data_IF_777437304630
#
_entry.id   IF_777437304630
#
_cell.length_a   1.000
_cell.length_b   1.000
_cell.length_c   1.000
_cell.angle_alpha   90.00
_cell.angle_beta   90.00
_cell.angle_gamma   90.00
#
_symmetry.space_group_name_H-M   'P 1'
#
loop_
_entity.id
_entity.type
_entity.pdbx_description
1 polymer ?
#
# COMPACT_ATOMS: atom_id res chain seq x y z
N UNK A 1 12.30 -42.40 65.90
CA UNK A 1 11.44 -40.77 65.16
C UNK A 1 12.70 -40.04 64.74
N UNK A 2 12.98 -40.18 63.44
CA UNK A 2 13.65 -39.22 62.86
C UNK A 2 12.60 -38.03 62.56
N UNK A 3 13.44 -36.65 63.03
CA UNK A 3 12.56 -35.45 62.42
C UNK A 3 13.74 -35.21 61.34
N UNK A 4 12.74 -35.30 60.30
CA UNK A 4 13.47 -35.09 58.88
C UNK A 4 14.71 -33.67 58.84
N UNK A 5 15.75 -33.87 58.66
CA UNK A 5 16.61 -33.16 58.11
C UNK A 5 16.46 -32.47 56.88
N UNK A 6 15.69 -30.81 56.96
CA UNK A 6 15.53 -30.01 55.86
C UNK A 6 15.55 -28.39 56.44
N UNK A 7 17.23 -28.81 56.60
CA UNK A 7 18.32 -28.00 56.18
C UNK A 7 18.79 -27.75 55.10
N UNK A 8 18.01 -27.08 53.74
CA UNK A 8 17.92 -27.19 52.64
C UNK A 8 17.11 -25.85 52.05
N UNK A 9 18.75 -25.16 52.08
CA UNK A 9 19.05 -24.03 51.24
C UNK A 9 17.52 -22.99 50.78
N UNK A 10 17.54 -22.57 52.09
CA UNK A 10 16.50 -21.12 51.77
C UNK A 10 15.80 -20.52 50.52
N UNK A 11 17.49 -20.13 49.72
CA UNK A 11 17.38 -19.21 48.43
C UNK A 11 16.49 -20.31 47.11
N UNK A 12 16.59 -21.56 47.45
CA UNK A 12 15.76 -22.80 46.37
C UNK A 12 13.92 -22.38 47.04
N UNK A 13 13.87 -22.49 47.98
CA UNK A 13 12.50 -22.21 48.44
C UNK A 13 11.65 -20.89 48.20
N UNK A 14 12.80 -19.83 48.23
CA UNK A 14 12.53 -18.37 47.79
C UNK A 14 12.23 -18.39 46.39
N UNK A 15 12.96 -18.98 45.28
CA UNK A 15 12.98 -18.82 44.15
C UNK A 15 11.81 -19.59 43.64
N UNK A 16 11.70 -21.02 44.35
CA UNK A 16 10.22 -21.68 44.38
C UNK A 16 9.21 -20.96 44.27
N UNK A 17 8.67 -20.28 45.33
CA UNK A 17 8.02 -19.29 45.81
C UNK A 17 7.31 -18.43 44.56
N UNK A 18 8.26 -17.44 43.93
CA UNK A 18 8.55 -16.60 42.90
C UNK A 18 8.19 -17.25 41.61
N UNK A 19 8.53 -18.10 41.05
CA UNK A 19 7.92 -19.21 39.96
C UNK A 19 6.92 -19.30 40.05
N UNK A 20 6.48 -20.35 41.40
CA UNK A 20 4.49 -20.69 41.58
C UNK A 20 4.15 -19.27 41.52
N UNK A 21 4.45 -17.97 41.70
CA UNK A 21 3.54 -16.83 42.01
C UNK A 21 3.88 -16.08 40.50
N UNK A 22 4.69 -16.63 39.62
CA UNK A 22 4.78 -16.45 38.59
C UNK A 22 3.65 -17.11 37.60
N UNK A 23 3.24 -18.19 37.58
CA UNK A 23 3.11 -19.21 36.98
C UNK A 23 1.30 -18.89 36.91
N UNK A 24 0.70 -18.69 38.79
CA UNK A 24 -0.50 -17.93 39.25
C UNK A 24 -1.01 -16.61 38.61
N UNK A 25 0.15 -15.16 38.23
CA UNK A 25 -0.13 -14.21 37.81
C UNK A 25 -0.39 -14.50 36.28
N UNK A 26 0.00 -15.33 35.81
CA UNK A 26 0.13 -15.81 33.92
C UNK A 26 -1.21 -16.67 33.88
N UNK A 27 -1.23 -17.73 34.73
CA UNK A 27 -3.11 -18.10 34.71
C UNK A 27 -4.22 -17.37 34.66
N UNK A 28 -4.05 -16.36 36.05
CA UNK A 28 -5.09 -15.23 36.15
C UNK A 28 -5.23 -14.53 34.55
N UNK A 29 -4.52 -13.96 34.61
CA UNK A 29 -4.26 -13.17 33.70
C UNK A 29 -4.26 -13.73 31.73
N UNK A 30 -3.70 -14.88 31.96
CA UNK A 30 -4.19 -15.80 30.77
C UNK A 30 -5.83 -16.02 30.11
N UNK A 31 -6.37 -16.25 31.52
CA UNK A 31 -7.44 -16.82 31.61
C UNK A 31 -8.47 -15.60 31.03
N UNK A 32 -8.17 -14.34 31.19
CA UNK A 32 -8.72 -13.52 30.42
C UNK A 32 -8.61 -12.90 29.00
N UNK A 33 -7.25 -13.49 28.68
CA UNK A 33 -7.32 -13.65 27.20
C UNK A 33 -8.06 -14.83 26.42
N UNK A 34 -7.92 -16.20 27.28
CA UNK A 34 -8.67 -16.71 26.40
C UNK A 34 -10.20 -16.57 26.28
N UNK A 35 -10.63 -16.00 27.36
CA UNK A 35 -12.01 -15.58 26.97
C UNK A 35 -11.96 -14.06 26.10
N UNK A 36 -11.17 -13.64 25.56
CA UNK A 36 -11.29 -12.90 24.95
C UNK A 36 -10.87 -13.06 23.03
N UNK A 37 -10.51 -14.60 23.15
CA UNK A 37 -10.81 -15.60 22.35
C UNK A 37 -11.51 -15.83 21.75
N UNK A 38 -12.28 -16.91 22.77
CA UNK A 38 -13.45 -17.51 22.87
C UNK A 38 -14.75 -16.22 22.75
N UNK A 39 -15.23 -15.53 23.19
CA UNK A 39 -16.21 -14.54 23.03
C UNK A 39 -16.72 -14.66 21.88
N UNK A 40 -17.25 -15.11 21.06
CA UNK A 40 -18.07 -15.14 19.68
C UNK A 40 -18.13 -13.14 19.31
N UNK A 41 -17.48 -13.15 18.25
CA UNK A 41 -17.77 -11.57 18.04
C UNK A 41 -19.21 -11.10 18.14
N UNK A 42 -18.82 -9.95 18.84
CA UNK A 42 -20.27 -9.38 19.24
C UNK A 42 -21.06 -9.32 17.62
N UNK A 43 -22.08 -9.82 18.06
CA UNK A 43 -22.94 -10.35 16.81
C UNK A 43 -23.19 -8.93 15.46
N UNK A 44 -22.60 -9.37 14.19
CA UNK A 44 -22.12 -8.15 13.17
C UNK A 44 -23.41 -7.34 13.25
N UNK A 45 -23.53 -6.02 13.46
CA UNK A 45 -24.79 -5.20 12.90
C UNK A 45 -25.23 -5.00 11.67
N UNK A 46 -26.45 -4.71 11.74
CA UNK A 46 -26.86 -4.87 9.93
C UNK A 46 -26.16 -4.64 9.45
N UNK A 47 -25.48 -3.25 9.76
CA UNK A 47 -24.86 -2.20 8.51
C UNK A 47 -23.14 -3.19 8.57
N UNK A 48 -22.67 -4.28 9.57
CA UNK A 48 -21.62 -5.35 9.41
C UNK A 48 -22.10 -6.02 8.36
N UNK A 49 -23.26 -7.14 8.49
CA UNK A 49 -23.69 -7.79 7.97
C UNK A 49 -23.74 -7.69 6.44
N UNK A 50 -24.23 -6.41 6.20
CA UNK A 50 -24.54 -6.47 4.80
C UNK A 50 -23.26 -5.79 4.02
N UNK A 51 -21.80 -5.23 4.93
CA UNK A 51 -21.14 -5.13 3.81
C UNK A 51 -20.48 -5.98 4.52
N UNK A 52 -20.72 -7.17 4.70
CA UNK A 52 -19.77 -8.96 4.44
C UNK A 52 -20.84 -9.77 3.30
N UNK A 53 -21.49 -9.56 3.38
CA UNK A 53 -22.40 -9.80 1.94
C UNK A 53 -22.27 -9.45 0.33
N UNK A 54 -22.12 -7.90 1.30
CA UNK A 54 -21.34 -7.15 -0.63
C UNK A 54 -19.86 -7.64 -0.74
N UNK A 55 -18.92 -7.84 0.67
CA UNK A 55 -17.66 -7.97 -0.04
C UNK A 55 -17.79 -9.34 -0.46
N UNK A 56 -18.42 -10.46 -0.12
CA UNK A 56 -18.43 -11.64 -1.04
C UNK A 56 -19.25 -11.57 -2.36
N UNK A 57 -19.75 -10.90 -2.58
CA UNK A 57 -20.19 -10.68 -3.79
C UNK A 57 -19.46 -10.05 -4.97
N UNK A 58 -18.38 -9.22 -4.66
CA UNK A 58 -17.52 -8.64 -5.02
C UNK A 58 -16.39 -9.76 -5.06
N UNK A 59 -15.87 -10.14 -4.37
CA UNK A 59 -15.14 -11.99 -4.79
C UNK A 59 -15.48 -12.94 -5.38
N UNK A 60 -16.75 -13.20 -5.64
CA UNK A 60 -17.43 -14.20 -6.56
C UNK A 60 -17.56 -13.74 -8.07
N UNK A 61 -17.67 -12.08 -8.19
CA UNK A 61 -17.19 -11.20 -9.09
C UNK A 61 -16.01 -11.17 -9.59
N UNK A 62 -15.26 -11.17 -8.95
CA UNK A 62 -13.41 -10.84 -9.55
C UNK A 62 -13.28 -12.52 -9.41
N UNK A 63 -13.85 -13.49 -9.00
CA UNK A 63 -13.25 -15.28 -9.11
C UNK A 63 -13.75 -15.66 -10.45
N UNK A 64 -14.90 -14.98 -10.71
CA UNK A 64 -15.92 -15.53 -12.24
C UNK A 64 -15.24 -14.51 -13.72
N UNK A 65 -14.56 -12.91 -13.01
CA UNK A 65 -13.88 -12.30 -14.43
C UNK A 65 -12.93 -13.07 -14.43
N UNK A 66 -12.10 -13.29 -13.74
CA UNK A 66 -10.21 -14.07 -13.62
C UNK A 66 -10.44 -15.42 -14.41
N UNK A 67 -11.43 -16.18 -14.25
CA UNK A 67 -11.31 -17.51 -15.15
C UNK A 67 -11.78 -17.06 -16.33
N UNK A 68 -11.95 -16.09 -17.23
CA UNK A 68 -12.55 -16.15 -18.55
C UNK A 68 -11.84 -15.52 -18.89
N UNK A 69 -10.61 -14.72 -18.64
CA UNK A 69 -9.89 -13.98 -19.25
C UNK A 69 -8.09 -14.03 -19.49
N UNK A 70 -7.59 -14.81 -19.16
CA UNK A 70 -6.28 -15.40 -18.98
C UNK A 70 -5.44 -15.82 -19.82
N UNK A 71 -6.26 -16.58 -21.18
CA UNK A 71 -5.30 -16.22 -22.70
C UNK A 71 -4.68 -15.31 -23.31
N UNK A 72 -5.95 -14.76 -24.01
CA UNK A 72 -5.67 -13.96 -24.69
C UNK A 72 -5.70 -12.43 -24.73
N UNK A 73 -5.67 -11.81 -23.13
CA UNK A 73 -5.70 -10.64 -22.39
C UNK A 73 -3.87 -10.50 -22.59
N UNK A 74 -3.49 -11.59 -22.01
CA UNK A 74 -2.02 -11.79 -21.48
C UNK A 74 -1.01 -11.64 -22.95
N UNK A 75 -2.15 -12.72 -24.18
CA UNK A 75 -1.34 -12.58 -25.75
C UNK A 75 -0.94 -11.22 -26.50
N UNK A 76 -2.24 -10.41 -25.91
CA UNK A 76 -2.36 -9.20 -26.62
C UNK A 76 -1.48 -8.12 -25.96
N UNK A 77 -1.00 -8.00 -24.70
CA UNK A 77 -0.25 -7.17 -23.92
C UNK A 77 1.02 -7.75 -24.68
N UNK A 78 1.75 -9.08 -24.60
CA UNK A 78 2.97 -9.60 -25.23
C UNK A 78 3.33 -9.08 -26.52
N UNK A 79 2.15 -8.99 -27.20
CA UNK A 79 2.58 -8.50 -29.20
C UNK A 79 2.89 -7.36 -28.97
N UNK A 80 2.39 -6.09 -27.76
CA UNK A 80 2.36 -4.71 -28.08
C UNK A 80 3.87 -4.85 -27.43
N UNK A 81 4.40 -5.65 -26.48
CA UNK A 81 5.97 -5.16 -26.52
C UNK A 81 6.96 -5.61 -26.93
N UNK A 82 6.51 -6.42 -27.61
CA UNK A 82 7.45 -7.17 -28.32
C UNK A 82 8.31 -5.92 -29.66
N UNK A 83 7.02 -5.23 -30.26
CA UNK A 83 7.24 -4.47 -31.20
C UNK A 83 8.15 -3.28 -30.85
N UNK A 84 8.49 -2.96 -29.59
CA UNK A 84 8.87 -2.18 -28.74
C UNK A 84 10.88 -2.65 -28.99
N UNK A 85 10.85 -4.10 -28.87
CA UNK A 85 12.15 -4.19 -28.40
C UNK A 85 12.74 -4.60 -30.15
N UNK A 86 12.05 -4.62 -31.22
CA UNK A 86 13.20 -4.55 -32.21
C UNK A 86 13.71 -3.31 -32.86
N UNK A 87 12.98 -2.29 -32.17
CA UNK A 87 13.96 -0.99 -32.92
C UNK A 87 14.80 -0.15 -32.61
N UNK A 88 15.67 -1.16 -30.73
CA UNK A 88 16.24 -0.81 -30.32
C UNK A 88 17.77 -1.28 -30.86
N UNK A 89 17.93 -2.33 -31.88
CA UNK A 89 18.99 -2.56 -32.18
C UNK A 89 19.97 -2.92 -33.35
N UNK A 90 19.32 -1.64 -33.94
CA UNK A 90 20.71 -0.85 -34.93
C UNK A 90 21.80 0.24 -34.30
N UNK A 91 22.37 -0.36 -34.04
CA UNK A 91 23.62 0.73 -33.77
C UNK A 91 24.46 1.34 -34.44
N UNK A 92 23.96 2.28 -34.87
CA UNK A 92 24.48 3.70 -35.74
C UNK A 92 26.08 3.81 -35.51
N UNK A 93 27.40 3.90 -36.59
CA UNK A 93 28.11 3.91 -36.63
C UNK A 93 28.69 5.70 -36.21
N UNK A 94 29.26 5.50 -35.19
CA UNK A 94 29.47 6.87 -34.73
C UNK A 94 31.03 7.19 -35.40
N UNK A 95 30.72 7.60 -36.63
CA UNK A 95 31.99 8.73 -36.72
C UNK A 95 31.62 9.72 -38.47
N UNK A 96 32.50 10.77 -37.96
CA UNK A 96 31.23 12.24 -38.66
C UNK A 96 30.63 12.57 -38.03
N UNK A 97 30.57 13.58 -37.57
CA UNK A 97 30.66 14.88 -38.01
C UNK A 97 31.06 16.07 -36.30
N UNK A 98 31.16 17.57 -36.58
CA UNK A 98 32.12 17.91 -36.43
C UNK A 98 32.36 18.69 -34.77
N UNK A 99 33.69 18.91 -34.54
CA UNK A 99 33.30 20.05 -32.96
C UNK A 99 32.71 21.50 -33.95
N UNK A 100 31.72 21.97 -32.58
CA UNK A 100 31.33 22.78 -32.34
C UNK A 100 29.97 23.11 -32.91
N UNK A 101 29.35 23.05 -31.70
CA UNK A 101 28.08 23.81 -31.05
C UNK A 101 26.86 23.28 -30.09
N UNK A 102 27.63 24.15 -28.57
CA UNK A 102 26.96 23.91 -27.39
C UNK A 102 24.97 24.45 -27.50
N UNK A 103 24.57 23.12 -28.23
CA UNK A 103 23.11 23.54 -28.06
C UNK A 103 22.82 23.02 -26.76
N UNK A 104 22.63 23.87 -25.64
CA UNK A 104 21.95 23.81 -24.69
C UNK A 104 20.68 23.18 -24.94
N UNK A 105 20.64 22.19 -24.85
CA UNK A 105 19.35 21.27 -24.85
C UNK A 105 17.93 21.27 -23.43
N UNK A 106 17.63 22.77 -23.82
CA UNK A 106 17.13 23.36 -22.57
C UNK A 106 15.81 21.82 -22.42
N UNK A 107 15.57 21.19 -20.91
CA UNK A 107 15.31 20.01 -20.83
C UNK A 107 14.06 20.39 -20.61
N UNK A 108 13.12 20.39 -21.47
CA UNK A 108 11.86 20.94 -21.24
C UNK A 108 11.39 20.05 -20.11
N UNK A 109 10.75 20.87 -19.11
CA UNK A 109 10.34 20.47 -17.63
C UNK A 109 9.13 20.08 -17.94
N UNK A 110 9.03 18.60 -18.76
CA UNK A 110 7.54 18.30 -18.90
C UNK A 110 6.57 18.28 -17.61
N UNK A 111 5.61 18.97 -17.58
CA UNK A 111 4.47 18.72 -16.18
C UNK A 111 4.08 17.16 -15.98
N UNK A 112 4.11 16.70 -15.05
CA UNK A 112 3.72 15.03 -14.75
C UNK A 112 2.13 15.40 -15.09
N UNK A 113 1.61 13.99 -15.74
CA UNK A 113 0.07 14.55 -15.97
C UNK A 113 -0.44 13.96 -14.98
N UNK A 114 -1.80 14.04 -14.17
CA UNK A 114 -2.45 14.25 -13.04
C UNK A 114 -3.33 13.43 -13.83
N UNK A 115 -3.40 12.31 -13.26
CA UNK A 115 -4.86 11.50 -14.00
C UNK A 115 -5.97 11.44 -12.99
N UNK A 116 -5.38 11.08 -11.42
CA UNK A 116 -6.74 11.46 -10.66
C UNK A 116 -6.19 11.45 -9.18
N UNK A 117 -7.26 11.87 -8.47
CA UNK A 117 -6.60 11.71 -7.04
C UNK A 117 -7.75 10.87 -6.60
N UNK A 118 -7.57 10.01 -5.70
CA UNK A 118 -8.13 9.19 -4.80
C UNK A 118 -8.53 9.41 -3.19
N UNK A 119 -9.53 9.69 -2.91
CA UNK A 119 -9.72 10.05 -1.33
C UNK A 119 -10.30 8.60 -0.54
N UNK A 120 -9.34 8.24 0.53
CA UNK A 120 -9.78 7.30 1.42
C UNK A 120 -10.01 7.74 3.26
N UNK A 121 -10.58 7.09 3.48
CA UNK A 121 -10.63 7.19 5.15
C UNK A 121 -10.28 6.43 6.11
N UNK A 122 -9.18 6.78 6.72
CA UNK A 122 -8.11 5.95 7.85
C UNK A 122 -9.27 5.57 8.41
N UNK A 123 -8.50 4.40 9.70
CA UNK A 123 -9.16 3.79 10.80
C UNK A 123 -9.86 4.70 11.75
N UNK A 124 -9.05 6.24 11.73
CA UNK A 124 -9.64 6.97 12.81
C UNK A 124 -10.66 8.11 12.14
N UNK A 125 -11.60 8.01 11.12
CA UNK A 125 -12.10 8.20 10.15
C UNK A 125 -11.88 9.66 9.67
N UNK A 126 -10.49 9.64 9.81
CA UNK A 126 -10.00 11.29 8.82
C UNK A 126 -9.79 10.94 7.54
N UNK A 127 -9.96 11.78 6.77
CA UNK A 127 -10.45 11.74 4.77
C UNK A 127 -8.43 12.24 4.84
N UNK A 128 -8.29 11.13 4.13
CA UNK A 128 -6.83 11.29 3.20
C UNK A 128 -7.21 11.06 1.82
N UNK A 129 -5.45 12.14 1.37
CA UNK A 129 -6.17 11.58 -0.52
C UNK A 129 -4.62 10.66 -1.05
N UNK A 130 -4.70 10.45 -2.21
CA UNK A 130 -3.59 9.87 -3.38
C UNK A 130 -3.91 10.46 -4.53
N UNK A 131 -2.61 11.08 -4.65
CA UNK A 131 -2.55 11.45 -6.39
C UNK A 131 -2.08 10.60 -7.53
N UNK A 132 -2.56 10.15 -8.41
CA UNK A 132 -1.91 9.38 -9.70
C UNK A 132 -1.42 9.96 -10.53
N UNK A 133 0.26 10.38 -10.55
CA UNK A 133 0.95 11.05 -11.57
C UNK A 133 1.43 9.78 -12.30
N UNK A 134 1.22 10.33 -13.39
CA UNK A 134 1.69 9.41 -14.72
C UNK A 134 1.34 7.61 -14.54
N UNK A 135 0.67 7.53 -14.23
CA UNK A 135 0.13 5.76 -13.58
C UNK A 135 0.06 5.33 -12.30
N UNK A 136 1.16 6.40 -11.60
CA UNK A 136 1.64 6.14 -10.48
C UNK A 136 0.93 6.81 -9.42
N UNK A 137 0.70 5.74 -7.96
CA UNK A 137 0.14 6.31 -7.16
C UNK A 137 0.94 6.58 -5.97
N UNK A 138 0.86 7.86 -5.72
CA UNK A 138 1.65 8.52 -4.65
C UNK A 138 0.90 9.44 -3.28
N UNK A 139 1.56 9.08 -2.29
CA UNK A 139 0.86 9.91 -1.11
C UNK A 139 1.55 11.25 -0.88
N UNK A 140 1.15 12.02 0.07
CA UNK A 140 1.76 13.70 0.11
C UNK A 140 3.60 12.71 0.86
N UNK A 141 4.48 14.29 0.60
CA UNK A 141 5.65 13.94 0.99
C UNK A 141 6.39 12.64 0.02
N UNK A 142 5.74 11.70 -0.46
CA UNK A 142 6.32 10.94 -1.81
C UNK A 142 7.08 11.61 -3.07
N UNK A 143 8.40 11.06 -3.55
CA UNK A 143 8.77 11.38 -4.59
C UNK A 143 8.61 10.24 -5.68
N UNK A 144 9.02 11.08 -6.90
CA UNK A 144 8.86 10.52 -8.30
C UNK A 144 9.51 10.96 -9.44
N UNK A 145 10.72 10.69 -9.70
CA UNK A 145 11.20 10.83 -11.05
C UNK A 145 11.73 12.52 -10.38
N UNK A 146 12.14 13.01 -9.38
CA UNK A 146 12.80 13.99 -9.09
C UNK A 146 11.70 15.06 -8.69
N UNK A 147 10.32 14.44 -8.58
CA UNK A 147 8.77 15.20 -8.53
C UNK A 147 8.72 14.89 -7.04
N UNK A 148 8.81 16.08 -6.06
CA UNK A 148 8.15 15.92 -4.08
C UNK A 148 6.52 15.87 -4.72
N UNK A 149 5.58 15.35 -4.21
CA UNK A 149 4.32 15.87 -3.62
C UNK A 149 4.33 16.55 -2.56
N UNK A 150 4.42 17.67 -2.10
CA UNK A 150 4.17 18.73 -0.94
C UNK A 150 2.72 18.59 -0.66
N UNK A 151 1.06 18.33 -1.00
CA UNK A 151 -0.18 18.16 -0.35
C UNK A 151 -0.83 17.92 -1.34
N UNK A 152 -1.98 17.24 -1.14
CA UNK A 152 -2.63 17.13 -1.89
C UNK A 152 -4.11 17.30 -1.86
N UNK A 153 -5.34 17.45 -1.68
CA UNK A 153 -6.32 18.21 -1.99
C UNK A 153 -7.72 17.61 -3.03
N UNK A 154 -8.63 17.57 -2.63
CA UNK A 154 -10.03 17.58 -3.53
C UNK A 154 -9.53 18.10 -4.85
N UNK A 155 -9.28 19.11 -5.16
CA UNK A 155 -8.82 20.43 -5.92
C UNK A 155 -7.62 19.99 -7.10
N UNK A 156 -7.15 19.32 -6.44
CA UNK A 156 -5.39 19.38 -7.49
C UNK A 156 -4.55 18.78 -5.80
N UNK A 157 -2.90 18.86 -6.77
CA UNK A 157 -1.81 18.22 -6.35
C UNK A 157 -0.87 18.90 -6.12
N UNK A 158 -0.46 19.43 -5.09
CA UNK A 158 0.89 20.60 -5.02
C UNK A 158 2.51 19.90 -5.45
N UNK A 159 2.70 19.94 -5.70
CA UNK A 159 4.24 19.30 -6.62
C UNK A 159 5.74 20.40 -6.90
N UNK A 160 6.33 20.01 -5.78
CA UNK A 160 7.87 20.70 -6.51
C UNK A 160 8.41 19.77 -6.93
N UNK A 161 9.70 20.06 -7.65
CA UNK A 161 10.95 19.90 -8.54
C UNK A 161 12.10 20.95 -8.70
N UNK A 162 13.05 20.42 -8.52
CA UNK A 162 14.39 21.84 -8.29
C UNK A 162 14.43 22.80 -8.18
N UNK A 163 13.47 23.03 -7.05
CA UNK A 163 13.20 24.37 -6.10
C UNK A 163 11.87 25.46 -6.82
N UNK A 164 11.14 24.62 -7.86
CA UNK A 164 9.96 25.35 -8.63
C UNK A 164 8.71 24.48 -7.94
N UNK A 165 7.79 24.79 -7.82
CA UNK A 165 6.36 24.57 -7.20
C UNK A 165 5.13 24.71 -8.10
N UNK A 166 4.57 24.09 -8.36
CA UNK A 166 3.28 23.60 -8.83
C UNK A 166 2.11 22.99 -8.54
N UNK A 167 0.80 23.94 -9.14
CA UNK A 167 -0.16 23.05 -8.60
C UNK A 167 -0.99 22.57 -9.63
N UNK A 168 -1.23 21.05 -9.74
CA UNK A 168 -1.91 20.60 -10.52
C UNK A 168 -3.49 20.34 -10.35
N UNK A 169 -4.48 21.10 -11.36
CA UNK A 169 -5.75 20.85 -11.26
C UNK A 169 -6.00 19.19 -11.21
N UNK A 170 -7.04 18.82 -10.50
CA UNK A 170 -8.14 17.72 -10.60
C UNK A 170 -8.38 17.65 -11.96
N UNK A 171 -8.28 16.26 -12.74
CA UNK A 171 -9.30 16.33 -14.37
C UNK A 171 -10.67 16.04 -13.94
N UNK A 172 -11.01 17.03 -14.98
CA UNK A 172 -12.77 16.90 -15.11
C UNK A 172 -12.95 15.47 -15.07
N UNK A 173 -13.49 14.55 -14.90
CA UNK A 173 -13.48 13.47 -15.05
C UNK A 173 -15.12 12.87 -15.80
N UNK A 174 -15.30 13.55 -17.02
CA UNK A 174 -16.67 12.59 -17.67
C UNK A 174 -17.24 11.83 -17.84
N UNK A 175 -18.19 11.21 -17.19
CA UNK A 175 -18.77 10.04 -17.64
C UNK A 175 -19.37 9.75 -18.86
N UNK A 176 -18.78 8.57 -19.47
CA UNK A 176 -19.93 8.38 -20.97
C UNK A 176 -20.98 7.14 -20.28
N UNK A 177 -21.85 7.48 -20.09
CA UNK A 177 -23.44 6.42 -19.50
C UNK A 177 -24.08 6.07 -20.94
N UNK A 178 -23.14 5.00 -21.68
CA UNK A 178 -23.89 4.32 -22.54
C UNK A 178 -24.97 3.71 -22.28
N UNK A 179 -26.13 3.70 -22.52
CA UNK A 179 -27.44 3.26 -22.46
C UNK A 179 -27.37 2.07 -23.44
#
# INVERSE_FOLDING_TARGET
MKILHLYGNNNKLLSGLWILAGCFFLGLNGYGFMALMDDPLPEPSREASAARLKFQSFQETLANRFEIKDSAAWDLMNRKFSIVKEKISKPVPLNDIPSGEEVLAEKQVSQPVLSGILSFTNGKGEKGYLAILDGITLGEREQVNGITVTGINEKGVMVKRGGSEWFINTPDVGFSVSR
#
